data_IF_360763167184
#
_entry.id   IF_360763167184
#
_cell.length_a   1.000
_cell.length_b   1.000
_cell.length_c   1.000
_cell.angle_alpha   90.00
_cell.angle_beta   90.00
_cell.angle_gamma   90.00
#
_symmetry.space_group_name_H-M   'P 1'
#
loop_
_entity.id
_entity.type
_entity.pdbx_description
1 polymer ?
#
# COMPACT_ATOMS: atom_id res chain seq x y z
N UNK A 1 -2.34 -69.29 66.17
CA UNK A 1 -3.32 -68.13 66.54
C UNK A 1 -2.83 -67.44 64.99
N UNK A 2 -3.76 -67.76 63.58
CA UNK A 2 -3.91 -66.32 62.99
C UNK A 2 -2.49 -65.84 62.10
N UNK A 3 -2.39 -65.75 60.73
CA UNK A 3 -3.78 -66.35 59.42
C UNK A 3 -2.53 -66.50 58.54
N UNK A 4 -2.64 -67.63 57.71
CA UNK A 4 -3.10 -68.33 56.22
C UNK A 4 -3.57 -66.87 55.32
N UNK A 5 -2.30 -67.44 54.68
CA UNK A 5 -2.56 -66.59 53.10
C UNK A 5 -3.21 -67.62 52.12
N UNK A 6 -3.54 -67.05 50.85
CA UNK A 6 -3.74 -67.51 49.62
C UNK A 6 -3.73 -66.19 48.54
N UNK A 7 -2.67 -66.12 47.44
CA UNK A 7 -2.39 -67.50 46.22
C UNK A 7 -3.93 -67.44 45.44
N UNK A 8 -3.84 -65.95 44.07
CA UNK A 8 -4.10 -66.86 43.21
C UNK A 8 -5.46 -66.93 42.12
N UNK A 9 -5.48 -66.82 40.86
CA UNK A 9 -6.16 -67.10 39.87
C UNK A 9 -7.79 -66.91 39.48
N UNK A 10 -7.44 -65.83 38.16
CA UNK A 10 -8.28 -65.71 37.12
C UNK A 10 -9.18 -66.87 36.50
N UNK A 11 -9.87 -67.00 35.96
CA UNK A 11 -10.20 -66.46 34.71
C UNK A 11 -12.59 -66.28 34.40
N UNK A 12 -12.97 -65.33 33.97
CA UNK A 12 -13.51 -65.85 32.54
C UNK A 12 -15.13 -65.76 33.77
N UNK A 13 -16.32 -65.24 32.79
CA UNK A 13 -17.17 -65.01 31.81
C UNK A 13 -17.76 -63.40 32.34
N UNK A 14 -17.98 -62.84 31.45
CA UNK A 14 -18.82 -63.06 30.16
C UNK A 14 -18.40 -62.13 28.79
N UNK A 15 -18.66 -62.90 27.88
CA UNK A 15 -18.37 -62.72 26.11
C UNK A 15 -19.59 -61.86 25.93
N UNK A 16 -19.52 -60.82 25.09
CA UNK A 16 -19.98 -60.86 23.92
C UNK A 16 -19.44 -58.96 23.17
N UNK A 17 -18.97 -58.89 22.07
CA UNK A 17 -19.26 -57.83 20.87
C UNK A 17 -17.95 -56.81 21.11
N UNK A 18 -16.18 -57.41 20.43
CA UNK A 18 -15.94 -56.55 19.57
C UNK A 18 -16.46 -54.95 18.92
N UNK A 19 -15.16 -54.18 19.27
CA UNK A 19 -15.09 -53.59 18.11
C UNK A 19 -14.95 -51.89 18.62
N UNK A 20 -13.38 -51.03 19.15
CA UNK A 20 -13.77 -49.50 18.91
C UNK A 20 -13.07 -49.10 20.26
N UNK A 21 -11.83 -48.60 19.52
CA UNK A 21 -10.06 -47.67 19.96
C UNK A 21 -9.54 -48.65 20.37
N UNK A 22 -8.66 -48.62 20.05
CA UNK A 22 -6.72 -48.93 20.65
C UNK A 22 -6.04 -47.96 19.85
N UNK A 23 -5.37 -47.82 21.45
CA UNK A 23 -3.73 -47.24 21.06
C UNK A 23 -4.51 -45.61 20.68
N UNK A 24 -3.59 -44.63 21.41
CA UNK A 24 -2.81 -43.62 21.24
C UNK A 24 -2.35 -42.63 22.92
N UNK A 25 -1.26 -43.49 23.42
CA UNK A 25 -0.59 -42.49 24.23
C UNK A 25 0.85 -41.48 23.52
N UNK A 26 1.13 -40.63 23.63
CA UNK A 26 2.13 -39.61 23.03
C UNK A 26 2.25 -38.75 22.07
N UNK A 27 2.80 -37.67 22.31
CA UNK A 27 2.94 -36.58 20.99
C UNK A 27 1.51 -35.10 20.42
N UNK A 28 1.56 -34.04 21.41
CA UNK A 28 1.10 -33.26 20.67
C UNK A 28 1.45 -31.85 21.18
N UNK A 29 2.60 -30.94 21.41
CA UNK A 29 2.72 -29.64 21.73
C UNK A 29 2.39 -29.05 19.96
N UNK A 30 1.30 -27.67 20.74
CA UNK A 30 1.05 -26.89 19.39
C UNK A 30 -0.44 -27.08 18.99
N UNK A 31 -1.52 -26.31 18.92
CA UNK A 31 -2.33 -25.59 18.49
C UNK A 31 -3.34 -25.20 19.33
N UNK A 32 -3.12 -23.92 19.16
CA UNK A 32 -4.02 -22.46 19.20
C UNK A 32 -4.37 -23.09 17.96
N UNK A 33 -6.02 -23.37 17.62
CA UNK A 33 -6.81 -23.50 16.43
C UNK A 33 -7.36 -21.93 16.52
N UNK A 34 -6.48 -21.13 16.24
CA UNK A 34 -7.30 -20.17 15.17
C UNK A 34 -8.07 -20.84 14.07
N UNK A 35 -9.38 -20.55 14.50
CA UNK A 35 -10.13 -21.14 13.20
C UNK A 35 -9.98 -20.45 12.00
N UNK A 36 -9.28 -21.33 11.07
CA UNK A 36 -8.78 -21.08 9.51
C UNK A 36 -10.38 -20.82 8.48
N UNK A 37 -11.26 -19.99 8.86
CA UNK A 37 -12.52 -20.69 8.17
C UNK A 37 -13.50 -18.86 7.81
N UNK A 38 -13.38 -18.16 9.01
CA UNK A 38 -13.61 -17.13 8.50
C UNK A 38 -13.18 -15.96 7.59
N UNK A 39 -13.53 -16.25 6.23
CA UNK A 39 -13.49 -15.25 5.25
C UNK A 39 -14.49 -14.08 6.10
N UNK A 40 -13.87 -12.74 6.43
CA UNK A 40 -14.32 -11.75 6.09
C UNK A 40 -14.62 -11.11 5.02
N UNK A 41 -15.86 -10.91 4.49
CA UNK A 41 -16.33 -9.96 3.37
C UNK A 41 -15.38 -8.81 3.05
N UNK A 42 -14.87 -8.30 1.96
CA UNK A 42 -13.84 -7.23 1.80
C UNK A 42 -13.77 -5.97 1.86
N UNK A 43 -15.06 -5.96 3.03
CA UNK A 43 -15.06 -4.51 3.86
C UNK A 43 -14.99 -5.28 5.17
N UNK A 44 -13.98 -4.55 6.24
CA UNK A 44 -13.46 -4.85 7.49
C UNK A 44 -14.62 -4.57 8.79
N UNK A 45 -14.07 -5.08 9.65
CA UNK A 45 -15.40 -5.17 10.98
C UNK A 45 -16.57 -4.78 10.48
N UNK A 46 -17.69 -5.01 11.25
CA UNK A 46 -18.47 -3.82 10.77
C UNK A 46 -19.06 -3.38 11.92
N UNK A 47 -19.30 -1.84 11.76
CA UNK A 47 -20.03 -0.83 12.97
C UNK A 47 -18.49 0.20 12.52
N UNK A 48 -18.06 0.47 11.77
CA UNK A 48 -17.10 1.40 11.34
C UNK A 48 -18.07 2.62 10.74
N UNK A 49 -17.25 3.88 12.43
CA UNK A 49 -17.85 5.03 12.40
C UNK A 49 -17.14 6.36 11.36
N UNK A 50 -15.70 6.02 11.53
CA UNK A 50 -14.87 6.86 10.95
C UNK A 50 -13.36 6.13 10.40
N UNK A 51 -12.81 6.50 9.66
CA UNK A 51 -11.51 6.32 9.30
C UNK A 51 -10.51 7.17 8.30
N UNK A 52 -9.83 7.14 9.02
CA UNK A 52 -8.92 8.58 8.73
C UNK A 52 -7.27 7.83 8.02
N UNK A 53 -6.91 7.84 6.71
CA UNK A 53 -6.11 7.09 6.40
C UNK A 53 -4.80 8.26 5.89
N UNK A 54 -5.21 9.19 6.22
CA UNK A 54 -4.13 10.78 5.76
C UNK A 54 -3.51 10.71 4.27
N UNK A 55 -3.44 9.58 3.54
CA UNK A 55 -3.06 9.21 2.07
C UNK A 55 -3.44 11.01 1.35
N UNK A 56 -4.69 10.86 0.86
CA UNK A 56 -5.35 12.08 0.74
C UNK A 56 -4.27 13.71 0.96
N UNK A 57 -3.45 13.66 2.03
CA UNK A 57 -2.65 14.59 2.76
C UNK A 57 -3.94 15.71 3.01
N UNK A 58 -4.71 15.10 3.64
CA UNK A 58 -6.05 15.53 4.18
C UNK A 58 -6.46 15.29 5.29
N UNK A 59 -8.19 15.20 6.41
CA UNK A 59 -8.24 15.05 7.48
C UNK A 59 -9.97 14.20 6.61
N UNK A 60 -9.89 13.68 5.95
CA UNK A 60 -11.18 13.11 4.45
C UNK A 60 -11.34 11.63 5.75
N UNK A 61 -13.04 11.43 6.15
CA UNK A 61 -13.43 10.11 6.62
C UNK A 61 -13.25 9.60 5.13
N UNK A 62 -12.90 8.29 4.88
CA UNK A 62 -13.01 7.49 4.01
C UNK A 62 -14.02 6.04 4.22
N UNK A 63 -14.55 6.30 5.61
CA UNK A 63 -15.73 5.22 5.98
C UNK A 63 -16.94 5.25 5.17
N UNK A 64 -16.87 6.53 4.36
CA UNK A 64 -18.07 6.67 3.78
C UNK A 64 -19.27 7.31 4.80
N UNK A 65 -18.91 7.71 5.91
CA UNK A 65 -19.99 7.86 6.99
C UNK A 65 -20.35 9.70 6.91
N UNK A 66 -19.39 10.09 6.29
CA UNK A 66 -19.30 11.72 6.36
C UNK A 66 -18.43 12.30 7.74
N UNK A 67 -17.95 11.64 8.42
CA UNK A 67 -17.30 12.31 9.55
C UNK A 67 -15.84 13.04 9.62
N UNK A 68 -15.84 13.52 8.65
CA UNK A 68 -14.73 14.59 8.17
C UNK A 68 -14.05 14.75 9.08
N UNK A 69 -12.66 15.02 9.09
CA UNK A 69 -11.59 15.81 10.01
C UNK A 69 -11.55 17.23 9.85
N UNK A 70 -11.23 18.38 10.25
CA UNK A 70 -10.47 19.29 9.54
C UNK A 70 -9.10 19.59 10.35
N UNK A 71 -8.13 19.47 9.19
CA UNK A 71 -6.83 20.02 9.67
C UNK A 71 -6.53 21.43 10.33
N UNK A 72 -5.84 21.13 11.71
CA UNK A 72 -5.22 21.94 12.39
C UNK A 72 -3.87 22.87 12.26
N UNK A 73 -3.24 24.31 12.54
CA UNK A 73 -2.01 24.15 12.79
C UNK A 73 -1.10 23.91 11.23
N UNK A 74 -1.56 23.64 10.22
CA UNK A 74 -0.91 23.22 9.20
C UNK A 74 -0.36 21.70 9.60
N UNK A 75 -0.51 20.92 9.65
CA UNK A 75 0.34 19.26 9.87
C UNK A 75 0.71 19.10 8.24
N UNK A 76 1.81 18.73 8.12
CA UNK A 76 2.66 18.17 7.04
C UNK A 76 2.55 16.34 6.93
N UNK A 77 2.75 16.24 6.36
CA UNK A 77 2.44 14.44 5.44
C UNK A 77 4.30 13.80 5.32
N UNK A 78 4.46 12.58 5.89
CA UNK A 78 4.61 11.37 5.67
C UNK A 78 4.94 9.92 5.31
N UNK A 79 6.12 9.48 4.77
CA UNK A 79 5.81 8.19 4.75
C UNK A 79 5.11 7.16 6.11
N UNK A 80 3.78 6.52 6.11
CA UNK A 80 3.23 5.38 7.31
C UNK A 80 3.83 4.25 7.38
N UNK A 81 3.19 3.60 8.19
CA UNK A 81 3.34 2.41 8.31
C UNK A 81 3.69 1.38 7.02
N UNK A 82 4.62 0.72 6.84
CA UNK A 82 4.99 -0.10 5.28
C UNK A 82 3.14 -0.59 4.63
N UNK A 83 2.68 -0.10 3.60
CA UNK A 83 1.79 0.10 2.92
C UNK A 83 0.63 0.82 3.40
N UNK A 84 0.73 1.28 4.38
CA UNK A 84 -0.36 2.58 5.12
C UNK A 84 -0.59 3.71 4.00
N UNK A 85 0.33 4.31 3.02
CA UNK A 85 0.66 5.24 2.73
C UNK A 85 1.08 6.53 3.67
N UNK A 86 0.52 7.51 3.74
CA UNK A 86 1.40 9.06 4.29
C UNK A 86 0.54 8.94 5.72
N UNK A 87 1.45 9.04 7.00
CA UNK A 87 0.27 9.49 7.62
C UNK A 87 1.00 11.21 8.29
N UNK A 88 -0.12 11.78 8.98
CA UNK A 88 0.20 12.79 9.66
C UNK A 88 0.88 13.29 10.67
N UNK A 89 2.13 14.04 10.35
CA UNK A 89 3.27 14.43 11.20
C UNK A 89 2.40 15.62 12.09
N UNK A 90 1.91 14.54 13.62
CA UNK A 90 1.53 15.63 14.91
C UNK A 90 3.35 16.15 15.27
N UNK A 91 2.00 17.50 15.96
CA UNK A 91 3.15 18.14 17.15
C UNK A 91 2.76 18.98 17.71
N UNK A 92 3.39 19.84 18.32
CA UNK A 92 2.55 20.95 19.17
C UNK A 92 1.40 22.26 18.01
N UNK A 93 0.59 21.87 18.75
CA UNK A 93 -0.60 22.54 17.30
C UNK A 93 -0.92 22.15 16.34
N UNK A 94 -1.06 20.83 15.94
CA UNK A 94 -0.83 20.22 14.78
C UNK A 94 -1.62 18.86 14.62
N UNK A 95 -2.93 19.21 14.77
CA UNK A 95 -4.02 18.37 15.06
C UNK A 95 -5.12 18.04 13.91
N UNK A 96 -6.10 17.20 14.45
CA UNK A 96 -7.11 17.08 13.01
C UNK A 96 -8.38 17.26 14.35
N UNK A 97 -9.38 18.35 13.89
CA UNK A 97 -10.82 18.62 15.04
C UNK A 97 -11.68 17.58 13.75
N UNK A 98 -12.09 16.63 14.72
CA UNK A 98 -13.23 15.87 14.34
C UNK A 98 -15.17 16.00 14.62
N UNK A 99 -15.96 15.74 14.54
CA UNK A 99 -17.31 15.76 14.94
C UNK A 99 -17.17 15.70 16.41
N UNK A 100 -18.24 15.66 17.00
CA UNK A 100 -18.11 15.68 18.19
C UNK A 100 -18.73 14.22 18.68
N UNK A 101 -18.19 14.32 19.89
CA UNK A 101 -18.38 12.64 20.47
C UNK A 101 -19.47 11.77 20.46
N UNK A 102 -20.89 12.44 20.44
CA UNK A 102 -22.09 11.72 19.98
C UNK A 102 -21.53 11.73 18.32
N UNK A 103 -21.62 12.05 17.27
CA UNK A 103 -21.41 11.79 15.93
C UNK A 103 -20.70 10.97 15.76
N UNK A 104 -19.38 10.71 16.68
CA UNK A 104 -18.40 9.38 16.78
C UNK A 104 -18.97 8.48 17.60
N UNK A 105 -20.04 8.40 17.95
CA UNK A 105 -20.76 6.88 19.22
C UNK A 105 -19.48 6.71 20.28
N UNK A 106 -19.06 7.98 20.25
CA UNK A 106 -17.94 7.06 21.73
C UNK A 106 -18.64 7.94 23.02
N UNK A 107 -19.24 8.80 23.24
CA UNK A 107 -20.21 9.37 24.10
C UNK A 107 -21.48 8.39 24.90
N UNK A 108 -21.57 7.61 26.18
CA UNK A 108 -22.38 7.28 26.94
C UNK A 108 -22.45 5.31 25.96
N UNK A 109 -21.46 5.24 25.30
CA UNK A 109 -21.71 4.08 24.15
C UNK A 109 -20.55 3.15 24.26
N UNK A 110 -20.11 1.81 23.65
CA UNK A 110 -19.15 0.98 23.67
C UNK A 110 -18.62 1.29 22.36
N UNK A 111 -17.03 0.80 21.82
CA UNK A 111 -16.38 1.57 21.04
C UNK A 111 -15.53 0.75 21.27
N UNK A 112 -14.27 0.84 19.83
CA UNK A 112 -13.00 0.65 19.35
C UNK A 112 -12.46 1.78 18.64
N UNK A 113 -11.54 2.22 19.18
CA UNK A 113 -10.40 3.18 18.30
C UNK A 113 -9.56 2.16 18.46
N UNK A 114 -8.89 2.45 16.47
CA UNK A 114 -7.20 1.69 16.56
C UNK A 114 -6.62 2.96 15.82
N UNK A 115 -5.25 3.44 15.70
CA UNK A 115 -4.17 3.65 15.06
C UNK A 115 -3.01 2.86 14.91
N UNK A 116 -2.39 3.29 13.81
CA UNK A 116 -1.14 3.84 13.80
C UNK A 116 -0.09 4.34 14.24
N UNK A 117 1.12 4.25 15.20
CA UNK A 117 1.70 5.50 16.03
C UNK A 117 3.18 5.17 15.80
N UNK A 118 3.46 6.42 15.79
CA UNK A 118 5.29 6.51 15.96
C UNK A 118 5.86 7.76 16.64
N UNK A 119 5.85 7.55 17.63
CA UNK A 119 6.29 8.57 18.34
C UNK A 119 7.58 8.64 18.31
N UNK A 120 8.40 10.31 18.24
CA UNK A 120 9.62 10.56 18.23
C UNK A 120 9.71 11.48 19.44
N UNK A 121 8.94 11.37 20.41
CA UNK A 121 9.40 11.45 22.13
C UNK A 121 7.92 11.43 22.82
N UNK A 122 7.80 10.92 23.89
CA UNK A 122 6.67 10.32 24.58
C UNK A 122 6.30 10.98 25.83
N UNK A 123 7.28 12.31 26.04
CA UNK A 123 6.87 13.36 26.64
C UNK A 123 5.60 14.11 25.41
N UNK A 124 4.39 13.77 25.81
CA UNK A 124 3.52 14.37 25.28
C UNK A 124 4.29 16.63 25.32
N UNK A 125 4.15 17.04 24.25
CA UNK A 125 3.76 18.82 24.03
C UNK A 125 2.34 19.27 24.85
N UNK A 126 2.26 20.36 25.42
CA UNK A 126 1.53 21.15 26.12
C UNK A 126 2.22 20.60 27.70
N UNK A 127 1.06 21.77 28.60
CA UNK A 127 0.72 21.37 29.79
C UNK A 127 1.16 20.27 30.67
N UNK A 128 0.83 20.24 31.98
CA UNK A 128 0.68 19.27 33.53
C UNK A 128 0.56 17.62 32.84
N UNK A 129 2.04 17.04 32.62
CA UNK A 129 1.50 15.83 32.87
C UNK A 129 2.25 14.73 31.78
N UNK A 130 2.63 15.03 30.71
CA UNK A 130 3.47 14.71 29.50
C UNK A 130 2.57 13.32 28.68
N UNK A 131 1.39 13.18 29.11
CA UNK A 131 0.78 12.27 27.86
C UNK A 131 0.61 12.52 26.31
N UNK A 132 1.35 11.75 25.83
CA UNK A 132 1.31 11.83 24.20
C UNK A 132 0.02 11.30 23.65
N UNK A 133 -0.94 12.22 23.28
CA UNK A 133 -2.51 12.52 22.72
C UNK A 133 -2.20 11.61 21.25
N UNK A 134 -3.11 10.37 21.42
CA UNK A 134 -3.33 9.85 19.64
C UNK A 134 -4.89 10.69 19.81
N UNK A 135 -5.89 10.07 20.69
CA UNK A 135 -7.29 11.00 20.20
C UNK A 135 -7.91 11.20 21.81
N UNK A 136 -8.83 12.40 21.76
CA UNK A 136 -9.18 12.49 23.15
C UNK A 136 -10.42 13.70 22.36
N UNK A 137 -10.95 14.29 23.57
CA UNK A 137 -11.92 15.50 23.67
C UNK A 137 -11.70 16.83 24.37
N UNK A 138 -12.27 17.90 23.43
CA UNK A 138 -12.37 18.77 24.97
C UNK A 138 -13.48 18.65 25.85
N UNK A 139 -12.54 18.17 26.55
CA UNK A 139 -13.36 17.58 27.98
C UNK A 139 -13.70 19.06 28.89
N UNK A 140 -14.71 19.44 29.70
CA UNK A 140 -15.15 20.43 30.15
C UNK A 140 -14.30 20.73 31.24
N UNK A 141 -13.28 19.83 31.75
CA UNK A 141 -12.47 19.71 33.07
C UNK A 141 -12.83 19.43 34.20
N UNK A 142 -14.01 18.62 34.30
CA UNK A 142 -14.32 18.69 35.44
C UNK A 142 -14.91 17.05 35.46
N UNK A 143 -14.67 16.56 37.03
CA UNK A 143 -15.28 14.87 37.33
C UNK A 143 -16.05 14.29 36.84
N UNK A 144 -16.48 13.21 36.51
CA UNK A 144 -17.47 11.83 36.24
C UNK A 144 -17.23 11.54 34.75
N UNK A 145 -15.86 11.00 34.26
CA UNK A 145 -15.85 10.33 33.26
C UNK A 145 -16.08 11.45 31.90
N UNK A 146 -15.92 12.64 32.21
CA UNK A 146 -16.13 13.82 31.33
C UNK A 146 -14.90 13.46 29.74
N UNK A 147 -13.90 13.21 30.19
CA UNK A 147 -12.11 13.51 29.60
C UNK A 147 -11.86 12.21 28.93
N UNK A 148 -12.00 12.20 27.74
CA UNK A 148 -11.48 10.67 26.94
C UNK A 148 -10.10 11.11 26.50
N UNK A 149 -9.32 10.09 26.94
CA UNK A 149 -8.11 10.47 26.85
C UNK A 149 -7.32 8.75 26.04
N UNK A 150 -7.40 8.83 24.88
CA UNK A 150 -6.36 7.55 24.20
C UNK A 150 -4.95 8.08 24.54
N UNK A 151 -4.05 7.76 24.47
CA UNK A 151 -2.75 8.17 24.97
C UNK A 151 -1.33 7.42 25.23
N UNK A 152 -0.36 7.69 25.42
CA UNK A 152 0.98 6.91 25.81
C UNK A 152 1.05 8.38 26.94
N UNK A 153 1.92 7.60 28.24
CA UNK A 153 2.44 7.92 29.21
C UNK A 153 3.52 7.44 29.62
N UNK A 154 5.05 7.90 29.07
CA UNK A 154 6.24 7.27 29.53
C UNK A 154 6.35 6.52 29.12
N UNK A 155 6.16 6.23 27.70
CA UNK A 155 6.47 4.70 26.44
C UNK A 155 4.72 3.93 26.53
N UNK A 156 4.21 3.97 27.49
CA UNK A 156 2.82 2.70 27.73
C UNK A 156 1.74 3.58 27.24
N UNK A 157 1.00 2.55 26.59
CA UNK A 157 -0.08 2.74 26.26
C UNK A 157 -1.37 3.35 27.64
N UNK A 158 -2.17 3.90 27.99
CA UNK A 158 -3.45 3.84 28.38
C UNK A 158 -4.89 4.86 27.75
N UNK A 159 -5.78 4.18 28.38
CA UNK A 159 -7.46 5.08 28.38
C UNK A 159 -7.37 5.25 29.91
N UNK A 160 -9.02 6.26 29.49
CA UNK A 160 -9.81 6.48 30.64
C UNK A 160 -10.47 7.51 30.22
N UNK A 161 -11.53 7.96 31.06
CA UNK A 161 -12.63 9.11 31.10
C UNK A 161 -12.45 9.94 31.70
N UNK A 162 -11.17 10.48 32.77
CA UNK A 162 -10.95 10.87 33.78
C UNK A 162 -11.36 9.96 35.25
N UNK A 163 -10.03 9.93 35.63
CA UNK A 163 -9.92 9.26 37.19
C UNK A 163 -10.72 7.87 37.11
N UNK A 164 -10.29 7.04 35.94
CA UNK A 164 -10.44 6.12 36.04
C UNK A 164 -9.78 5.48 35.04
N UNK A 165 -8.76 5.99 34.57
CA UNK A 165 -7.51 5.36 33.57
C UNK A 165 -7.03 3.50 33.81
N UNK A 166 -6.64 2.96 32.61
CA UNK A 166 -6.42 1.76 32.16
C UNK A 166 -5.24 1.86 31.71
N UNK A 167 -3.84 1.45 32.23
CA UNK A 167 -2.82 1.84 31.69
C UNK A 167 -2.21 0.11 31.29
N UNK A 168 -1.06 -0.04 30.65
CA UNK A 168 -0.48 -1.09 30.18
C UNK A 168 0.92 -1.26 31.27
N UNK A 169 2.07 -2.14 31.18
CA UNK A 169 2.69 -2.27 31.68
C UNK A 169 4.32 -2.19 30.43
N UNK A 170 3.82 -2.57 29.25
CA UNK A 170 4.48 -2.16 28.21
C UNK A 170 4.83 -1.14 27.76
N UNK A 171 6.63 -1.01 27.71
CA UNK A 171 6.72 -0.43 27.11
C UNK A 171 7.60 0.10 25.76
N UNK A 172 6.74 1.18 24.71
CA UNK A 172 6.80 0.95 23.79
C UNK A 172 8.47 1.86 23.22
N UNK A 173 8.79 1.83 22.42
CA UNK A 173 10.09 2.27 21.92
C UNK A 173 10.30 3.39 20.76
N UNK A 174 10.61 4.48 21.06
CA UNK A 174 10.50 5.63 20.07
C UNK A 174 10.99 5.15 18.36
N UNK A 175 10.60 6.10 17.62
CA UNK A 175 10.83 5.62 16.11
C UNK A 175 10.67 4.59 15.66
N UNK A 176 9.36 4.21 16.48
CA UNK A 176 8.94 2.81 15.65
C UNK A 176 7.27 2.52 15.84
N UNK A 177 6.81 2.08 14.51
CA UNK A 177 5.42 1.88 14.16
C UNK A 177 5.08 0.97 15.47
N UNK A 178 3.62 1.30 15.87
CA UNK A 178 3.18 0.11 16.68
C UNK A 178 1.98 0.24 15.78
N UNK A 179 0.91 -0.51 16.21
CA UNK A 179 -0.67 -0.63 15.98
C UNK A 179 -0.91 -0.26 17.48
N UNK A 180 -2.11 0.08 17.61
CA UNK A 180 -2.59 0.45 19.05
C UNK A 180 -4.24 0.64 18.61
N UNK A 181 -4.91 -0.39 19.88
CA UNK A 181 -6.26 -0.61 20.20
C UNK A 181 -6.45 -0.01 21.14
N UNK A 182 -7.89 0.70 21.93
CA UNK A 182 -9.32 1.15 23.16
C UNK A 182 -9.88 0.44 22.47
N UNK A 183 -10.29 -0.31 23.23
CA UNK A 183 -11.91 -1.11 23.66
C UNK A 183 -12.41 -0.28 24.83
N UNK A 184 -13.78 -0.40 24.90
CA UNK A 184 -15.01 0.19 26.01
C UNK A 184 -15.74 -0.80 25.62
N UNK A 185 -16.19 -1.76 26.52
CA UNK A 185 -17.50 -2.61 26.68
C UNK A 185 -18.82 -1.75 27.39
N UNK A 186 -19.59 -1.10 27.65
CA UNK A 186 -20.06 -0.28 28.18
C UNK A 186 -21.11 -1.04 28.99
N UNK A 187 -21.59 -2.20 28.70
CA UNK A 187 -22.42 -3.09 29.57
C UNK A 187 -21.70 -3.66 30.76
N UNK A 188 -20.05 -3.93 30.77
CA UNK A 188 -19.44 -4.87 31.89
C UNK A 188 -18.38 -3.31 32.36
N UNK A 189 -18.34 -2.39 31.72
CA UNK A 189 -17.76 -1.15 32.18
C UNK A 189 -16.33 -1.54 31.57
N UNK A 190 -15.37 -2.77 30.85
CA UNK A 190 -14.36 -2.80 30.55
C UNK A 190 -13.67 -2.41 29.86
N UNK A 191 -12.49 -1.93 30.27
CA UNK A 191 -11.91 -1.28 28.94
C UNK A 191 -10.33 -2.04 28.74
N UNK A 192 -10.21 -2.18 27.55
CA UNK A 192 -9.03 -2.94 27.16
C UNK A 192 -7.96 -2.66 25.94
N UNK A 193 -7.23 -2.36 26.51
CA UNK A 193 -5.87 -1.92 25.73
C UNK A 193 -5.00 -3.27 24.58
N UNK A 194 -5.04 -2.93 23.50
CA UNK A 194 -4.25 -3.86 22.23
C UNK A 194 -3.02 -3.39 21.64
N UNK A 195 -2.05 -3.81 21.74
CA UNK A 195 -0.73 -3.79 20.85
C UNK A 195 -0.63 -4.61 19.51
N UNK A 196 0.04 -4.18 18.69
CA UNK A 196 0.01 -5.36 17.33
C UNK A 196 -0.89 -6.00 17.64
N UNK A 197 -2.17 -6.25 17.74
CA UNK A 197 -3.08 -7.45 17.47
C UNK A 197 -3.28 -8.28 18.76
N UNK A 198 -2.51 -8.01 19.52
CA UNK A 198 -2.33 -8.23 21.28
C UNK A 198 -2.98 -7.83 22.24
N UNK A 199 -4.01 -8.11 22.65
CA UNK A 199 -4.41 -8.09 24.30
C UNK A 199 -3.00 -7.89 25.54
N UNK A 200 -3.24 -6.40 25.51
CA UNK A 200 -1.80 -6.42 26.51
C UNK A 200 -2.30 -5.27 28.22
N UNK A 201 -3.49 -4.98 28.46
CA UNK A 201 -4.35 -4.89 29.20
C UNK A 201 -5.83 -4.59 29.84
N UNK A 202 -6.42 -5.55 30.33
CA UNK A 202 -7.83 -4.85 30.44
C UNK A 202 -8.36 -4.92 32.04
N UNK A 203 -9.33 -4.16 32.16
CA UNK A 203 -10.01 -3.89 33.51
C UNK A 203 -11.67 -3.39 33.24
N UNK A 204 -12.45 -4.19 34.21
CA UNK A 204 -13.73 -3.67 34.74
C UNK A 204 -14.02 -2.97 35.60
N UNK A 205 -15.33 -2.71 35.59
CA UNK A 205 -16.34 -2.03 36.26
C UNK A 205 -15.93 -0.27 36.19
N UNK A 206 -15.44 0.54 34.86
CA UNK A 206 -15.36 2.04 34.55
C UNK A 206 -16.40 2.04 34.27
N UNK A 207 -16.65 3.49 34.76
CA UNK A 207 -18.16 4.04 34.60
C UNK A 207 -17.70 4.65 33.25
N UNK A 208 -19.15 4.71 32.33
CA UNK A 208 -18.95 4.86 30.45
C UNK A 208 -18.37 6.77 30.39
N UNK A 209 -18.25 6.87 29.62
CA UNK A 209 -17.79 8.15 29.10
C UNK A 209 -18.66 9.00 28.86
N UNK A 210 -18.91 10.23 29.02
CA UNK A 210 -20.18 10.85 28.92
C UNK A 210 -19.53 12.30 28.72
N UNK A 211 -18.27 12.31 28.35
CA UNK A 211 -18.19 13.98 28.30
C UNK A 211 -18.77 14.45 26.62
N UNK A 212 -18.65 15.62 26.48
CA UNK A 212 -19.37 16.70 25.20
C UNK A 212 -18.56 17.08 24.00
N UNK A 213 -18.93 17.43 23.05
CA UNK A 213 -18.11 18.70 22.24
C UNK A 213 -16.59 17.74 21.42
N UNK A 214 -16.02 18.72 20.81
CA UNK A 214 -15.04 18.27 19.57
C UNK A 214 -14.10 17.08 20.10
N UNK A 215 -13.45 16.40 19.09
CA UNK A 215 -12.98 14.77 19.51
C UNK A 215 -12.19 15.59 18.47
N UNK A 216 -10.67 15.07 18.82
CA UNK A 216 -9.36 15.31 18.20
C UNK A 216 -8.57 14.28 17.92
N UNK A 217 -7.54 14.51 16.62
CA UNK A 217 -6.68 13.16 16.56
C UNK A 217 -5.49 13.96 16.51
N UNK A 218 -4.15 13.51 17.44
CA UNK A 218 -2.99 14.20 17.53
C UNK A 218 -2.80 15.09 19.21
N UNK A 219 -4.20 15.03 19.64
CA UNK A 219 -4.60 16.14 20.30
C UNK A 219 -5.51 15.60 21.71
N UNK A 220 -5.44 16.10 23.25
CA UNK A 220 -6.04 15.58 24.06
C UNK A 220 -6.26 16.37 25.20
N UNK A 221 -7.05 16.78 26.17
CA UNK A 221 -7.67 17.21 27.16
C UNK A 221 -7.40 18.57 27.63
N UNK A 222 -8.30 19.16 26.83
CA UNK A 222 -8.16 20.76 27.16
C UNK A 222 -8.62 20.80 28.82
N UNK A 223 -8.52 20.14 29.64
CA UNK A 223 -8.32 20.61 31.05
C UNK A 223 -7.62 21.83 31.50
N UNK A 224 -8.31 22.98 31.80
CA UNK A 224 -7.80 24.34 32.12
C UNK A 224 -6.81 24.60 30.85
N UNK A 225 -7.01 25.12 29.98
CA UNK A 225 -6.83 24.99 28.89
C UNK A 225 -5.34 25.00 28.75
N UNK A 226 -5.14 24.10 29.28
CA UNK A 226 -3.44 23.01 29.48
C UNK A 226 -4.29 21.99 28.00
N UNK A 227 -4.12 21.97 26.51
CA UNK A 227 -4.02 20.89 25.50
C UNK A 227 -2.82 20.03 25.65
N UNK A 228 -2.45 18.57 25.51
CA UNK A 228 -1.90 17.78 25.48
C UNK A 228 -1.77 17.16 23.74
N UNK A 229 -0.54 17.79 23.25
CA UNK A 229 -0.11 17.01 22.13
C UNK A 229 0.52 15.61 21.90
N UNK A 230 0.27 14.88 20.48
CA UNK A 230 1.23 14.03 20.07
C UNK A 230 2.58 14.96 19.70
N UNK A 231 3.70 14.27 19.58
CA UNK A 231 5.07 14.39 18.62
C UNK A 231 5.40 13.20 17.39
N UNK A 232 5.17 12.70 16.67
CA UNK A 232 5.48 11.94 15.68
C UNK A 232 4.64 11.88 14.27
N UNK A 233 4.50 10.57 14.27
CA UNK A 233 3.30 10.04 13.33
C UNK A 233 2.19 9.51 13.59
N UNK A 234 1.16 9.96 13.19
CA UNK A 234 -0.22 9.32 13.54
C UNK A 234 -1.29 8.88 12.01
N UNK A 235 -1.90 7.71 11.85
CA UNK A 235 -1.67 7.06 10.87
C UNK A 235 -3.43 5.90 11.19
N UNK A 236 -3.97 5.80 9.91
CA UNK A 236 -5.07 4.70 9.68
C UNK A 236 -6.15 4.68 11.38
N UNK A 237 -6.35 5.97 11.37
CA UNK A 237 -7.06 6.04 12.79
C UNK A 237 -8.47 5.71 12.09
N UNK A 238 -9.09 4.30 13.19
CA UNK A 238 -10.51 3.91 12.63
C UNK A 238 -11.25 4.32 14.04
N UNK A 239 -12.24 4.44 14.00
CA UNK A 239 -13.33 4.09 14.69
C UNK A 239 -14.50 3.59 14.33
N UNK A 240 -14.81 2.50 15.73
CA UNK A 240 -16.34 1.71 15.51
C UNK A 240 -17.02 1.74 16.70
N UNK A 241 -18.24 2.01 16.48
CA UNK A 241 -19.24 1.52 17.26
C UNK A 241 -19.73 0.43 18.17
N UNK A 242 -18.95 -0.27 18.52
CA UNK A 242 -19.31 -1.73 19.34
C UNK A 242 -17.63 -2.06 19.85
N UNK A 243 -17.66 -2.77 20.34
CA UNK A 243 -16.63 -3.33 21.05
C UNK A 243 -15.94 -5.04 19.99
N UNK A 244 -14.83 -4.16 19.36
CA UNK A 244 -14.14 -5.55 18.22
C UNK A 244 -13.81 -6.35 19.15
N UNK A 245 -13.87 -8.07 18.96
CA UNK A 245 -13.60 -9.31 19.13
C UNK A 245 -12.01 -9.28 19.02
N UNK A 246 -11.24 -9.55 19.93
CA UNK A 246 -9.85 -10.20 19.86
C UNK A 246 -9.40 -10.11 18.51
N UNK A 247 -9.87 -11.03 18.15
CA UNK A 247 -10.21 -11.34 16.50
C UNK A 247 -9.86 -10.31 15.79
N UNK A 248 -10.99 -9.97 14.95
CA UNK A 248 -11.12 -9.07 14.86
C UNK A 248 -10.48 -7.32 15.11
N UNK A 249 -9.77 -7.49 16.63
CA UNK A 249 -8.54 -6.28 16.47
C UNK A 249 -7.51 -7.55 15.62
N UNK A 250 -6.50 -8.69 16.60
CA UNK A 250 -5.81 -9.00 15.57
C UNK A 250 -5.86 -8.81 14.14
N UNK A 251 -6.83 -9.09 13.46
CA UNK A 251 -7.28 -8.99 12.20
C UNK A 251 -7.42 -7.84 11.50
N UNK A 252 -7.37 -6.46 12.00
CA UNK A 252 -7.37 -5.16 11.91
C UNK A 252 -5.84 -5.01 12.12
N UNK A 253 -5.30 -5.50 13.31
CA UNK A 253 -3.50 -5.29 12.98
C UNK A 253 -2.58 -6.16 12.24
N UNK A 254 -2.90 -7.36 12.12
CA UNK A 254 -1.76 -8.11 11.71
C UNK A 254 -2.77 -8.09 9.93
N UNK A 255 -3.57 -7.37 9.68
CA UNK A 255 -4.24 -7.20 8.51
C UNK A 255 -2.88 -6.73 7.75
N UNK A 256 -2.41 -7.42 6.52
CA UNK A 256 -1.56 -6.26 5.73
C UNK A 256 -2.39 -5.08 5.37
N UNK A 257 -1.89 -4.07 5.22
CA UNK A 257 -2.48 -2.67 4.95
C UNK A 257 -3.60 -3.87 3.84
N UNK A 258 -4.81 -2.53 3.11
CA UNK A 258 -4.94 -2.96 1.99
C UNK A 258 -4.39 -3.07 1.22
N UNK A 259 -4.09 -4.09 0.54
CA UNK A 259 -3.20 -4.76 -0.35
C UNK A 259 -2.86 -3.42 -1.59
N UNK A 260 -2.09 -2.89 -1.24
CA UNK A 260 -1.31 -2.29 -2.78
C UNK A 260 -1.91 -3.63 -3.87
N UNK A 261 -2.25 -3.58 -4.84
CA UNK A 261 -2.56 -5.02 -5.05
C UNK A 261 -1.62 -5.44 -5.25
N UNK A 262 -1.36 -6.85 -4.87
CA UNK A 262 -0.06 -8.08 -4.23
C UNK A 262 1.33 -7.02 -5.74
N UNK A 263 2.44 -6.78 -4.64
CA UNK A 263 3.44 -6.31 -5.54
C UNK A 263 3.72 -7.40 -6.55
N UNK A 264 4.06 -6.48 -8.13
CA UNK A 264 4.05 -7.53 -9.46
C UNK A 264 3.65 -8.44 -9.32
N UNK A 265 2.09 -9.15 -9.66
CA UNK A 265 1.48 -10.32 -9.54
C UNK A 265 1.94 -11.16 -10.78
N UNK A 266 2.88 -11.70 -10.81
CA UNK A 266 2.81 -12.32 -12.69
C UNK A 266 2.16 -11.44 -13.83
N UNK A 267 1.60 -10.31 -13.94
CA UNK A 267 1.08 -9.42 -14.67
C UNK A 267 1.19 -8.29 -15.35
N UNK A 268 1.14 -7.98 -16.56
CA UNK A 268 1.58 -6.31 -17.17
C UNK A 268 0.39 -6.45 -17.66
N UNK A 269 0.22 -4.67 -17.13
CA UNK A 269 -0.96 -3.81 -17.75
C UNK A 269 -0.61 -3.20 -18.90
N UNK A 270 -1.32 -3.58 -20.08
CA UNK A 270 -1.61 -2.39 -21.36
C UNK A 270 -2.67 -1.55 -21.45
N UNK A 271 -2.46 -0.40 -22.15
CA UNK A 271 -3.29 0.43 -22.46
C UNK A 271 -3.96 -0.15 -23.30
N UNK A 272 -4.63 -0.46 -23.45
CA UNK A 272 -5.80 -0.53 -24.83
C UNK A 272 -6.73 0.39 -25.39
N UNK A 273 -6.45 1.45 -25.94
CA UNK A 273 -7.42 2.11 -26.91
C UNK A 273 -7.93 1.39 -28.01
N UNK A 274 -8.31 1.80 -28.94
CA UNK A 274 -9.12 1.43 -29.92
C UNK A 274 -7.97 1.01 -31.21
N UNK A 275 -7.27 2.07 -30.86
CA UNK A 275 -5.90 1.98 -32.14
C UNK A 275 -4.59 1.23 -31.62
N UNK A 276 -4.57 1.06 -30.44
CA UNK A 276 -3.21 -0.03 -29.43
C UNK A 276 -3.72 -1.38 -29.55
N UNK A 277 -4.93 -1.66 -29.12
CA UNK A 277 -6.02 -3.07 -28.58
C UNK A 277 -5.75 -4.14 -29.90
N UNK A 278 -5.13 -3.71 -31.70
CA UNK A 278 -5.01 -4.52 -32.44
C UNK A 278 -3.80 -4.84 -32.92
N UNK A 279 -2.58 -4.25 -32.28
CA UNK A 279 -1.49 -4.10 -32.55
C UNK A 279 -0.66 -4.48 -31.38
N UNK A 280 -1.02 -4.63 -30.11
CA UNK A 280 -0.67 -4.72 -28.58
C UNK A 280 -0.19 -6.73 -28.95
N UNK A 281 -0.56 -7.25 -29.51
CA UNK A 281 -1.17 -9.07 -29.70
C UNK A 281 0.62 -9.10 -29.42
N UNK A 282 1.59 -8.54 -30.21
CA UNK A 282 3.09 -8.94 -30.50
C UNK A 282 3.77 -8.64 -28.82
N UNK A 283 3.62 -7.22 -28.36
CA UNK A 283 4.15 -7.07 -27.02
C UNK A 283 3.49 -7.81 -25.82
N UNK A 284 2.43 -8.39 -26.05
CA UNK A 284 1.64 -8.97 -25.19
C UNK A 284 2.26 -10.27 -24.99
N UNK A 285 2.34 -11.00 -26.69
CA UNK A 285 2.79 -12.21 -26.73
C UNK A 285 4.54 -12.41 -26.12
N UNK A 286 5.47 -11.18 -26.03
CA UNK A 286 6.56 -11.53 -25.62
C UNK A 286 6.23 -10.98 -24.05
N UNK A 287 5.46 -10.26 -22.99
CA UNK A 287 5.54 -10.80 -21.86
C UNK A 287 4.99 -12.15 -21.61
N UNK A 288 4.14 -12.86 -22.42
CA UNK A 288 3.57 -14.20 -22.04
C UNK A 288 4.51 -15.14 -22.01
N UNK A 289 5.55 -15.05 -22.97
CA UNK A 289 6.97 -15.94 -23.34
C UNK A 289 8.02 -15.58 -22.17
N UNK A 290 7.82 -13.84 -21.42
CA UNK A 290 8.68 -14.01 -20.33
C UNK A 290 8.07 -14.20 -18.94
N UNK A 291 7.03 -15.10 -19.09
CA UNK A 291 6.16 -15.45 -18.01
C UNK A 291 4.83 -14.50 -17.30
N UNK A 292 4.55 -13.83 -17.85
CA UNK A 292 3.59 -12.77 -17.10
C UNK A 292 2.52 -12.95 -18.26
N UNK A 293 1.33 -12.12 -17.49
CA UNK A 293 -0.47 -12.45 -17.68
C UNK A 293 -0.02 -10.81 -18.39
N UNK A 294 -0.40 -11.06 -19.09
CA UNK A 294 -1.67 -9.33 -19.69
C UNK A 294 -2.85 -9.41 -19.22
N UNK A 295 -2.83 -7.92 -19.30
CA UNK A 295 -4.18 -6.88 -18.61
C UNK A 295 -4.57 -6.02 -19.45
N UNK A 296 -5.47 -5.93 -20.02
CA UNK A 296 -5.99 -4.82 -21.02
C UNK A 296 -6.96 -3.69 -20.00
N UNK A 297 -6.32 -2.51 -20.00
CA UNK A 297 -7.30 -1.47 -19.96
C UNK A 297 -7.48 -0.56 -21.03
N UNK A 298 -8.98 -0.50 -20.66
CA UNK A 298 -9.43 0.85 -21.56
C UNK A 298 -8.93 2.36 -21.43
N UNK A 299 -8.87 2.85 -22.02
CA UNK A 299 -8.21 4.54 -21.42
C UNK A 299 -9.18 5.19 -20.52
N UNK A 300 -10.55 4.71 -20.17
CA UNK A 300 -11.03 5.38 -18.69
C UNK A 300 -11.04 4.09 -17.66
N UNK A 301 -10.42 2.98 -18.26
CA UNK A 301 -10.28 2.36 -16.65
C UNK A 301 -8.71 2.80 -16.56
N UNK A 302 -8.14 3.01 -17.71
CA UNK A 302 -6.52 3.70 -17.10
C UNK A 302 -6.74 4.54 -16.14
N UNK A 303 -7.23 5.84 -16.58
CA UNK A 303 -7.63 6.75 -16.16
C UNK A 303 -7.69 6.82 -14.84
N UNK A 304 -8.58 6.08 -14.20
CA UNK A 304 -9.01 5.39 -12.66
C UNK A 304 -8.90 4.84 -12.27
N UNK A 305 -7.42 4.17 -12.63
CA UNK A 305 -6.13 4.03 -12.02
C UNK A 305 -5.51 4.71 -11.13
N UNK A 306 -5.06 4.19 -9.98
CA UNK A 306 -3.89 4.94 -8.68
C UNK A 306 -2.63 4.44 -9.06
N UNK A 307 -1.89 5.11 -8.32
CA UNK A 307 -0.29 4.86 -7.89
C UNK A 307 -0.10 3.39 -7.56
N UNK A 308 -0.86 2.82 -6.55
CA UNK A 308 -1.23 1.87 -5.98
C UNK A 308 -1.67 1.15 -7.24
N UNK A 309 -2.31 0.77 -7.51
CA UNK A 309 -2.99 -0.20 -8.74
C UNK A 309 -1.65 -0.29 -10.06
N UNK A 310 -1.31 0.54 -10.16
CA UNK A 310 -0.10 0.30 -11.21
C UNK A 310 1.01 -0.24 -11.15
N UNK A 311 1.18 0.17 -9.20
CA UNK A 311 2.36 -0.55 -8.81
C UNK A 311 2.23 -1.99 -8.43
N UNK A 312 0.87 -2.92 -8.86
CA UNK A 312 0.82 -3.87 -8.95
C UNK A 312 1.15 -4.65 -9.75
N UNK A 313 1.34 -4.33 -11.05
CA UNK A 313 1.99 -4.84 -12.10
C UNK A 313 3.39 -5.06 -12.22
N UNK A 314 3.86 -6.31 -12.69
CA UNK A 314 5.15 -6.24 -13.13
C UNK A 314 5.94 -5.64 -14.39
N UNK A 315 4.72 -5.10 -15.04
CA UNK A 315 5.14 -3.92 -15.76
C UNK A 315 4.20 -2.95 -16.44
N UNK A 316 3.93 -1.91 -16.66
CA UNK A 316 3.19 -0.61 -17.51
C UNK A 316 3.86 -0.75 -19.10
N UNK A 317 3.04 -1.08 -19.64
CA UNK A 317 3.29 -1.29 -21.18
C UNK A 317 2.21 -0.46 -21.86
N UNK A 318 2.75 0.44 -22.90
CA UNK A 318 2.42 1.17 -23.90
C UNK A 318 2.90 0.86 -25.13
N UNK A 319 2.16 -0.03 -25.65
CA UNK A 319 2.49 -0.91 -27.27
C UNK A 319 2.46 0.34 -28.57
N UNK A 320 3.36 -0.18 -29.33
CA UNK A 320 2.47 0.72 -30.84
C UNK A 320 1.69 0.48 -31.53
N UNK A 321 0.78 1.54 -31.34
CA UNK A 321 -0.95 1.18 -32.05
C UNK A 321 -0.33 1.14 -33.82
N UNK A 322 0.52 0.17 -34.34
CA UNK A 322 1.27 0.86 -35.77
C UNK A 322 1.28 2.08 -36.28
N UNK A 323 2.30 2.82 -36.47
CA UNK A 323 2.41 4.08 -36.95
C UNK A 323 1.76 5.10 -36.97
N UNK A 324 1.04 5.79 -36.04
CA UNK A 324 0.64 6.93 -35.46
C UNK A 324 1.15 8.33 -35.84
N UNK A 325 0.67 8.69 -36.09
CA UNK A 325 1.04 10.24 -36.22
C UNK A 325 0.80 11.59 -35.03
N UNK A 326 -0.22 10.96 -34.58
CA UNK A 326 -0.54 11.52 -33.27
C UNK A 326 -0.77 10.64 -31.65
N UNK A 327 -1.03 11.51 -30.85
CA UNK A 327 -0.60 11.12 -29.27
C UNK A 327 -2.09 10.84 -28.78
N UNK A 328 -2.82 10.55 -29.88
CA UNK A 328 -4.50 10.22 -29.29
C UNK A 328 -4.49 8.96 -28.91
N UNK A 329 -3.53 7.66 -29.17
CA UNK A 329 -3.74 6.72 -28.59
C UNK A 329 -3.52 6.29 -27.22
N UNK A 330 -2.35 7.48 -27.14
CA UNK A 330 -1.89 7.23 -25.93
C UNK A 330 -2.09 8.53 -24.82
N UNK A 331 -2.96 8.89 -25.08
CA UNK A 331 -3.60 10.17 -24.97
C UNK A 331 -4.07 10.22 -23.14
N UNK A 332 -4.59 8.92 -22.61
CA UNK A 332 -4.64 8.59 -21.22
C UNK A 332 -3.72 9.06 -20.55
N UNK A 333 -2.80 8.49 -21.31
CA UNK A 333 -1.49 8.05 -20.12
C UNK A 333 -0.46 8.87 -19.77
N UNK A 334 -0.74 9.63 -21.27
CA UNK A 334 -0.26 10.98 -20.90
C UNK A 334 -1.12 12.31 -20.04
N UNK A 335 -2.32 12.44 -19.89
CA UNK A 335 -3.22 12.98 -18.96
C UNK A 335 -2.80 12.23 -17.29
N UNK A 336 -2.41 10.67 -17.29
CA UNK A 336 -2.39 10.23 -16.18
C UNK A 336 -0.52 10.12 -16.15
N UNK A 337 0.28 10.58 -16.75
CA UNK A 337 1.52 10.47 -16.68
C UNK A 337 2.67 10.11 -15.64
N UNK A 338 1.54 11.46 -14.47
CA UNK A 338 2.49 10.90 -12.83
C UNK A 338 2.15 10.12 -12.13
N UNK A 339 0.87 9.39 -12.20
CA UNK A 339 0.42 8.75 -11.40
C UNK A 339 0.97 7.21 -11.41
N UNK A 340 0.95 6.94 -13.13
CA UNK A 340 1.33 5.41 -13.42
C UNK A 340 3.06 5.54 -13.66
N UNK A 341 3.69 6.77 -13.48
CA UNK A 341 5.21 7.20 -13.70
C UNK A 341 5.88 6.86 -12.37
N UNK A 342 4.66 7.20 -11.16
CA UNK A 342 5.45 7.04 -9.64
C UNK A 342 5.62 6.09 -9.45
N UNK A 343 4.61 5.00 -9.85
CA UNK A 343 4.68 3.47 -10.03
C UNK A 343 5.72 2.23 -10.60
N UNK A 344 6.66 3.08 -11.21
CA UNK A 344 8.17 2.58 -11.87
C UNK A 344 8.85 2.46 -10.86
N UNK A 345 9.35 1.69 -10.35
CA UNK A 345 10.82 1.36 -9.72
C UNK A 345 12.01 0.50 -10.47
N UNK A 346 11.25 -0.25 -11.25
CA UNK A 346 12.05 -1.12 -12.17
C UNK A 346 12.92 -0.72 -13.57
N UNK A 347 13.01 -1.47 -14.63
CA UNK A 347 13.67 -1.66 -15.40
C UNK A 347 12.32 -0.62 -17.08
N UNK A 348 13.36 0.21 -16.73
CA UNK A 348 12.61 0.94 -17.92
C UNK A 348 13.52 0.95 -19.53
N UNK A 349 12.39 0.70 -20.10
CA UNK A 349 12.70 0.84 -22.13
C UNK A 349 11.89 1.66 -22.70
N UNK A 350 12.28 2.76 -23.37
CA UNK A 350 11.73 3.45 -23.96
C UNK A 350 12.27 3.37 -25.56
N UNK A 351 11.37 2.96 -26.57
CA UNK A 351 11.18 2.73 -27.90
C UNK A 351 11.03 4.10 -29.10
N UNK A 352 11.74 4.29 -30.07
CA UNK A 352 11.04 5.17 -30.46
C UNK A 352 10.57 4.65 -32.15
N UNK A 353 10.65 3.46 -32.10
CA UNK A 353 10.63 2.91 -33.67
C UNK A 353 9.63 1.37 -33.72
N UNK A 354 8.91 0.84 -34.98
CA UNK A 354 8.15 -0.17 -34.47
C UNK A 354 9.05 -1.49 -33.77
N UNK A 355 8.31 -1.80 -32.84
CA UNK A 355 8.97 -3.44 -32.11
C UNK A 355 7.97 -4.74 -32.84
N UNK A 356 7.02 -4.28 -33.88
CA UNK A 356 6.32 -5.57 -34.70
C UNK A 356 7.06 -5.83 -35.31
N UNK A 357 6.87 -5.17 -36.58
CA UNK A 357 7.34 -4.89 -37.83
C UNK A 357 8.75 -5.04 -38.26
N UNK A 358 9.21 -6.26 -38.50
CA UNK A 358 10.86 -6.49 -39.20
C UNK A 358 10.27 -6.85 -40.90
N UNK A 359 9.49 -6.15 -41.56
CA UNK A 359 8.70 -6.44 -42.40
C UNK A 359 8.49 -5.32 -43.71
N UNK A 360 9.43 -4.89 -43.99
CA UNK A 360 9.43 -4.58 -45.59
C UNK A 360 10.48 -5.35 -46.37
N UNK A 361 9.68 -6.05 -47.39
CA UNK A 361 10.15 -7.74 -48.14
C UNK A 361 11.53 -7.31 -48.20
N UNK A 362 12.43 -9.12 -47.81
CA UNK A 362 13.60 -8.66 -48.42
C UNK A 362 14.83 -8.51 -47.52
N UNK A 363 14.82 -7.55 -46.27
CA UNK A 363 15.67 -7.72 -45.72
C UNK A 363 15.77 -8.78 -44.34
N UNK A 364 16.81 -10.10 -44.06
CA UNK A 364 16.12 -10.86 -42.72
C UNK A 364 17.14 -10.21 -41.99
N UNK A 365 16.35 -9.98 -40.64
CA UNK A 365 17.14 -10.45 -38.92
C UNK A 365 17.11 -11.82 -39.11
N UNK A 366 18.78 -12.14 -39.22
CA UNK A 366 19.48 -13.35 -39.56
C UNK A 366 18.77 -14.39 -38.94
N UNK A 367 17.79 -13.55 -37.37
CA UNK A 367 17.11 -14.89 -36.49
C UNK A 367 15.14 -14.51 -36.41
N UNK A 368 14.79 -14.16 -37.14
CA UNK A 368 13.08 -13.55 -37.27
C UNK A 368 12.69 -12.94 -36.10
N UNK A 369 13.14 -13.21 -34.86
CA UNK A 369 12.05 -12.46 -33.35
C UNK A 369 11.97 -10.92 -33.55
N UNK A 370 10.34 -10.83 -32.66
CA UNK A 370 10.47 -9.11 -32.98
C UNK A 370 11.40 -8.68 -31.80
N UNK A 371 11.48 -7.33 -31.52
CA UNK A 371 12.15 -6.64 -30.83
C UNK A 371 11.59 -6.39 -29.51
N UNK A 372 10.86 -6.77 -29.04
CA UNK A 372 9.39 -7.08 -27.90
C UNK A 372 10.16 -8.22 -27.11
N UNK A 373 10.89 -9.32 -28.11
CA UNK A 373 10.96 -10.49 -27.05
C UNK A 373 12.59 -9.96 -26.59
N UNK A 374 13.50 -9.18 -26.74
CA UNK A 374 14.87 -9.22 -25.54
C UNK A 374 14.31 -8.21 -24.56
N UNK A 375 13.25 -7.15 -25.28
CA UNK A 375 12.65 -5.61 -23.92
C UNK A 375 11.78 -6.54 -22.97
N UNK A 376 10.99 -7.02 -23.51
CA UNK A 376 10.20 -7.76 -22.19
C UNK A 376 10.53 -8.20 -21.52
N UNK A 377 11.73 -9.13 -21.42
CA UNK A 377 12.28 -9.77 -20.07
C UNK A 377 13.33 -8.38 -19.59
N UNK A 378 13.57 -7.75 -20.07
CA UNK A 378 14.76 -6.66 -19.45
C UNK A 378 13.82 -6.09 -18.57
N UNK A 379 12.38 -5.80 -18.79
CA UNK A 379 11.42 -4.95 -18.03
C UNK A 379 11.05 -5.21 -17.12
N UNK A 380 10.85 -6.39 -17.07
CA UNK A 380 10.26 -7.07 -16.22
C UNK A 380 11.37 -8.38 -15.10
N UNK A 381 12.56 -7.71 -15.35
CA UNK A 381 13.96 -8.67 -14.85
C UNK A 381 14.24 -8.37 -13.18
N UNK A 382 13.72 -7.00 -12.67
CA UNK A 382 13.84 -6.70 -11.37
C UNK A 382 12.60 -7.33 -10.29
N UNK A 383 12.89 -8.24 -9.94
CA UNK A 383 11.48 -8.89 -9.34
C UNK A 383 11.00 -8.07 -8.41
N UNK A 384 9.77 -8.11 -7.85
CA UNK A 384 9.30 -7.42 -7.06
C UNK A 384 9.20 -5.46 -7.40
N UNK A 385 9.59 -5.46 -8.51
CA UNK A 385 9.46 -3.77 -8.92
C UNK A 385 8.50 -4.07 -10.40
N UNK A 386 7.62 -2.45 -10.26
CA UNK A 386 7.56 -2.14 -11.39
C UNK A 386 8.23 -1.74 -12.57
N UNK A 387 8.34 -2.44 -14.02
CA UNK A 387 9.41 -1.83 -15.33
C UNK A 387 8.34 -0.83 -15.81
N UNK A 388 8.77 -0.17 -16.67
CA UNK A 388 7.88 0.22 -17.90
C UNK A 388 8.77 -0.12 -19.56
N UNK A 389 7.07 -0.38 -19.70
CA UNK A 389 7.71 -0.15 -21.64
C UNK A 389 6.84 0.53 -22.67
N UNK A 390 7.72 1.58 -22.82
CA UNK A 390 7.08 2.73 -23.49
C UNK A 390 7.46 2.49 -25.31
N UNK A 391 6.46 2.37 -26.49
CA UNK A 391 6.88 2.80 -27.25
C UNK A 391 6.32 4.22 -28.19
N UNK A 392 7.08 4.57 -28.47
CA UNK A 392 7.19 5.93 -29.26
C UNK A 392 5.94 6.05 -30.74
N UNK A 393 6.07 4.84 -31.33
CA UNK A 393 5.58 4.95 -32.29
C UNK A 393 5.89 6.08 -33.59
N UNK A 394 5.12 6.43 -34.48
CA UNK A 394 5.36 7.42 -35.38
C UNK A 394 5.00 9.19 -34.61
N UNK A 395 4.27 9.02 -34.00
CA UNK A 395 4.20 9.95 -32.38
C UNK A 395 4.73 11.32 -33.14
N UNK A 396 5.93 11.47 -32.76
CA UNK A 396 7.14 12.77 -33.40
C UNK A 396 7.57 12.40 -34.74
N UNK A 397 6.75 11.41 -35.28
CA UNK A 397 7.76 11.45 -36.80
C UNK A 397 7.48 13.14 -37.44
N UNK A 398 8.83 13.91 -38.17
CA UNK A 398 8.55 15.09 -38.47
C UNK A 398 8.42 16.06 -37.40
N UNK A 399 8.40 15.90 -35.87
CA UNK A 399 8.49 17.03 -35.00
C UNK A 399 9.71 18.00 -35.02
N UNK A 400 9.58 19.15 -35.38
CA UNK A 400 11.17 19.89 -34.82
C UNK A 400 11.75 19.58 -33.82
N UNK A 401 12.83 20.27 -33.82
CA UNK A 401 13.92 19.92 -32.14
C UNK A 401 12.83 20.93 -31.19
N UNK A 402 13.10 20.17 -29.96
CA UNK A 402 12.22 21.12 -28.61
C UNK A 402 10.78 20.82 -29.09
N UNK A 403 10.29 19.99 -29.59
CA UNK A 403 8.84 19.61 -29.50
C UNK A 403 8.57 18.46 -28.19
N UNK A 404 8.43 18.72 -26.84
CA UNK A 404 8.27 18.02 -25.82
C UNK A 404 7.41 16.58 -26.08
N UNK A 405 7.85 15.38 -25.42
CA UNK A 405 7.51 14.36 -25.23
C UNK A 405 6.71 13.91 -24.21
N UNK A 406 5.10 14.31 -23.81
CA UNK A 406 4.61 14.60 -22.49
C UNK A 406 4.15 13.15 -22.06
N UNK A 407 4.46 12.42 -22.63
CA UNK A 407 4.32 10.78 -22.06
C UNK A 407 5.63 10.78 -21.27
N UNK A 408 6.68 10.92 -21.31
CA UNK A 408 8.10 10.78 -20.76
C UNK A 408 8.08 11.77 -19.40
N UNK A 409 7.22 12.95 -18.70
CA UNK A 409 6.84 13.42 -18.13
C UNK A 409 6.56 12.81 -17.09
N UNK A 410 6.09 11.42 -16.98
CA UNK A 410 6.33 10.34 -15.89
C UNK A 410 7.57 9.64 -15.33
N UNK A 411 8.59 10.16 -16.45
CA UNK A 411 10.07 9.99 -15.64
C UNK A 411 10.96 10.89 -15.47
N UNK A 412 10.42 12.07 -16.42
CA UNK A 412 11.07 13.44 -16.01
C UNK A 412 10.22 14.37 -16.84
N UNK A 413 9.67 14.97 -15.40
CA UNK A 413 8.64 16.36 -15.62
C UNK A 413 9.09 17.17 -16.75
N UNK A 414 8.69 17.59 -17.63
CA UNK A 414 9.27 18.76 -18.82
C UNK A 414 10.13 18.59 -19.36
N UNK A 415 11.07 17.20 -19.21
CA UNK A 415 12.63 16.86 -19.56
C UNK A 415 12.94 16.52 -20.64
N UNK A 416 12.10 15.90 -21.27
CA UNK A 416 12.51 15.64 -22.68
C UNK A 416 11.69 15.74 -23.69
N UNK A 417 12.85 16.35 -24.66
CA UNK A 417 12.33 16.81 -26.28
C UNK A 417 12.94 16.03 -27.20
N UNK A 418 12.11 16.42 -28.51
CA UNK A 418 12.64 15.67 -29.33
C UNK A 418 13.91 16.38 -30.34
N UNK A 419 15.32 15.88 -30.34
CA UNK A 419 16.38 16.51 -30.72
C UNK A 419 16.62 15.92 -31.89
N UNK A 420 17.32 17.22 -33.31
CA UNK A 420 17.78 16.32 -34.73
C UNK A 420 19.15 17.15 -34.45
N UNK A 421 20.03 16.32 -34.07
CA UNK A 421 21.40 16.65 -34.56
C UNK A 421 21.45 16.56 -36.26
N UNK A 422 22.78 17.23 -36.60
CA UNK A 422 22.85 17.12 -38.06
C UNK A 422 23.30 15.60 -38.12
N UNK A 423 22.91 14.65 -38.88
CA UNK A 423 23.47 13.21 -39.11
C UNK A 423 22.78 12.18 -38.61
N UNK A 424 22.12 12.63 -37.24
CA UNK A 424 21.70 11.50 -36.70
C UNK A 424 20.39 10.42 -37.22
N UNK A 425 20.38 10.30 -38.75
CA UNK A 425 19.97 9.07 -39.14
C UNK A 425 20.59 7.98 -38.94
N UNK A 426 19.65 6.86 -38.23
CA UNK A 426 20.03 5.58 -38.21
C UNK A 426 21.56 5.40 -37.03
N UNK A 427 21.32 6.00 -36.01
CA UNK A 427 22.54 5.91 -35.20
C UNK A 427 21.81 5.82 -33.55
N UNK A 428 21.23 4.79 -33.14
CA UNK A 428 20.77 4.52 -32.23
C UNK A 428 21.99 4.01 -31.21
N UNK A 429 22.10 4.01 -30.21
CA UNK A 429 22.65 3.01 -29.04
C UNK A 429 22.38 2.68 -27.78
N UNK A 430 22.48 1.85 -27.34
CA UNK A 430 22.31 1.01 -26.38
C UNK A 430 22.89 1.24 -25.11
N UNK A 431 22.83 2.04 -24.42
CA UNK A 431 23.28 2.33 -23.17
C UNK A 431 23.56 1.31 -22.13
N UNK A 432 22.63 0.29 -22.00
CA UNK A 432 22.66 -0.58 -21.08
C UNK A 432 23.08 -1.79 -21.86
N UNK A 433 24.25 -2.55 -22.26
CA UNK A 433 24.54 -4.13 -22.65
C UNK A 433 25.36 -4.85 -21.39
N UNK A 434 24.74 -4.69 -20.21
CA UNK A 434 25.25 -5.54 -19.39
C UNK A 434 24.31 -6.87 -19.23
N UNK A 435 23.21 -6.29 -19.44
CA UNK A 435 21.96 -7.34 -19.16
C UNK A 435 21.86 -8.42 -20.13
N UNK A 436 21.58 -9.95 -19.47
CA UNK A 436 21.59 -10.80 -20.69
C UNK A 436 20.07 -10.74 -21.28
N UNK A 437 19.13 -10.16 -21.01
CA UNK A 437 17.96 -10.09 -22.05
C UNK A 437 18.29 -9.12 -22.94
N UNK A 438 19.34 -8.23 -23.24
CA UNK A 438 20.19 -7.26 -23.95
C UNK A 438 21.06 -7.79 -25.54
N UNK A 439 21.23 -9.15 -24.67
CA UNK A 439 22.62 -9.87 -25.56
C UNK A 439 22.52 -10.16 -26.94
N UNK A 440 21.01 -10.19 -27.70
CA UNK A 440 20.18 -10.41 -29.14
C UNK A 440 20.64 -8.61 -29.19
N UNK A 441 20.51 -7.60 -28.81
CA UNK A 441 20.63 -6.36 -29.18
C UNK A 441 21.88 -5.76 -29.37
N UNK A 442 21.93 -5.16 -30.58
CA UNK A 442 22.70 -4.51 -30.79
C UNK A 442 23.10 -3.13 -31.54
N UNK A 443 23.85 -2.09 -31.05
CA UNK A 443 23.61 -1.00 -32.72
C UNK A 443 23.70 -1.04 -33.58
N UNK A 444 24.58 -2.29 -34.13
CA UNK A 444 24.28 -2.49 -35.77
C UNK A 444 23.22 -3.40 -35.91
N UNK A 445 22.45 -3.88 -35.44
CA UNK A 445 20.85 -5.00 -35.23
C UNK A 445 19.85 -3.24 -35.24
N UNK A 446 19.86 -2.68 -34.32
CA UNK A 446 19.53 -1.41 -34.12
C UNK A 446 19.34 -0.20 -35.63
N UNK A 447 20.36 -0.22 -35.74
CA UNK A 447 20.65 0.96 -36.96
C UNK A 447 21.12 0.21 -38.75
N UNK A 448 20.41 -1.12 -38.31
CA UNK A 448 20.06 -2.20 -39.91
C UNK A 448 19.20 -1.31 -40.86
N UNK A 449 19.37 -1.96 -42.10
CA UNK A 449 18.25 -1.62 -43.36
C UNK A 449 16.88 -2.37 -43.13
N UNK A 450 16.37 -2.59 -42.18
CA UNK A 450 14.86 -3.01 -42.34
C UNK A 450 14.38 -1.90 -41.54
N UNK A 451 14.96 -1.14 -40.61
CA UNK A 451 14.00 0.12 -40.14
C UNK A 451 14.85 1.70 -41.29
N UNK A 452 15.33 1.15 -42.12
CA UNK A 452 15.38 2.09 -43.14
C UNK A 452 14.22 3.23 -43.41
N UNK A 453 12.70 2.83 -43.19
CA UNK A 453 11.78 3.62 -43.65
C UNK A 453 10.99 4.57 -42.68
N UNK A 454 11.17 3.48 -41.04
CA UNK A 454 10.38 4.55 -40.25
C UNK A 454 11.72 5.28 -39.58
N UNK A 455 12.95 5.14 -39.32
CA UNK A 455 14.28 5.92 -38.52
C UNK A 455 14.75 7.16 -39.87
N UNK A 456 14.32 7.53 -40.98
CA UNK A 456 14.78 8.23 -41.85
C UNK A 456 14.25 9.98 -41.25
N UNK A 457 13.43 10.00 -40.43
CA UNK A 457 13.43 11.31 -39.55
C UNK A 457 13.42 11.33 -38.03
N UNK A 458 13.46 9.84 -37.28
CA UNK A 458 13.74 10.05 -35.94
C UNK A 458 14.73 10.33 -35.26
N UNK A 459 15.10 11.25 -34.52
CA UNK A 459 16.60 11.36 -34.02
C UNK A 459 16.14 11.05 -32.09
N UNK A 460 14.94 10.11 -31.86
CA UNK A 460 15.09 9.67 -30.65
C UNK A 460 15.64 8.61 -30.28
N UNK A 461 17.06 9.17 -29.17
CA UNK A 461 17.60 7.50 -29.15
C UNK A 461 16.90 6.34 -28.19
N UNK A 462 16.83 5.59 -29.00
CA UNK A 462 16.89 3.98 -28.07
C UNK A 462 17.19 4.30 -26.74
N UNK A 463 16.76 3.92 -25.87
CA UNK A 463 16.99 4.18 -24.78
C UNK A 463 16.40 3.17 -23.73
N UNK A 464 17.54 1.96 -23.09
CA UNK A 464 16.98 1.28 -21.52
C UNK A 464 17.76 1.43 -20.59
N UNK A 465 17.02 2.32 -19.77
CA UNK A 465 17.56 2.76 -18.57
C UNK A 465 17.36 1.64 -17.50
N UNK A 466 18.17 1.51 -16.57
CA UNK A 466 18.32 0.73 -15.18
C UNK A 466 18.21 1.82 -13.97
N UNK A 467 17.48 2.24 -13.08
CA UNK A 467 17.14 3.07 -11.87
C UNK A 467 17.14 2.62 -10.70
N UNK A 468 18.53 2.81 -9.82
CA UNK A 468 18.92 2.52 -8.52
C UNK A 468 17.71 2.70 -7.50
N UNK A 469 16.69 3.15 -7.58
CA UNK A 469 15.55 4.01 -6.96
C UNK A 469 14.46 4.83 -7.28
N UNK A 470 13.61 5.31 -6.57
CA UNK A 470 12.66 6.10 -6.65
C UNK A 470 13.36 7.87 -6.91
N UNK A 471 13.01 8.32 -7.85
CA UNK A 471 13.56 9.29 -8.38
C UNK A 471 15.04 10.02 -8.70
N UNK A 472 16.09 8.89 -9.09
CA UNK A 472 17.33 8.95 -10.05
C UNK A 472 17.71 8.29 -11.33
N UNK A 473 17.32 9.17 -12.04
CA UNK A 473 17.92 9.27 -13.38
C UNK A 473 18.94 9.68 -13.12
N UNK A 474 20.32 9.14 -12.96
CA UNK A 474 21.64 9.39 -13.00
C UNK A 474 22.39 9.43 -14.06
N UNK A 475 22.07 9.32 -15.40
CA UNK A 475 22.09 9.09 -16.41
C UNK A 475 21.01 9.52 -17.99
N UNK A 476 19.62 10.39 -17.92
CA UNK A 476 19.22 10.39 -18.59
C UNK A 476 19.63 12.26 -19.01
N UNK A 477 21.15 11.91 -19.96
CA UNK A 477 21.80 13.40 -20.67
C UNK A 477 21.67 13.47 -21.87
#
# INVERSE_FOLDING_TARGET
MTNVGYLVSSPKFLILAIAGALLVALVLVINGFANPGQTFAAGGPAGLVAHYTFDGQDGTDSSGNGNHGTLAGSPTFAAGPSGFGDAMVADLGKYVVLPDTTALSLRDHDFTVTAWVNASAFSGLGGYGGDWAVLGNRGPGGGGSTGLHLVMRDGRPYMGFFGNDLGSGNNLSLNTWYHIGWRYTKATGEMTLFLDGNQIASGGGHAPFIGIGDTFIGRCCETWDSPRYAKGLIDDVQIYDRPLTEGEVASLMNAAPPEPPEGPSGQVVILSSADIGPYAGSVASSFEAAGKTVVYKTPSEWAAMTTADFASYDAIALPDPNCTFNTGPIAAAIANASVWGAAVDGNIIIFGADEQFNHRAGAPNPEGQPFSDSMAPFVVADVGKTGAFVSLSCYYHGKGTGTAIPVLDAFSVGGVTVVHPPGCFNNGHIVETDHPAMNDLTDEVMNSGALLDLLSSQCIQHLALRFPGPGQCARCR
#
